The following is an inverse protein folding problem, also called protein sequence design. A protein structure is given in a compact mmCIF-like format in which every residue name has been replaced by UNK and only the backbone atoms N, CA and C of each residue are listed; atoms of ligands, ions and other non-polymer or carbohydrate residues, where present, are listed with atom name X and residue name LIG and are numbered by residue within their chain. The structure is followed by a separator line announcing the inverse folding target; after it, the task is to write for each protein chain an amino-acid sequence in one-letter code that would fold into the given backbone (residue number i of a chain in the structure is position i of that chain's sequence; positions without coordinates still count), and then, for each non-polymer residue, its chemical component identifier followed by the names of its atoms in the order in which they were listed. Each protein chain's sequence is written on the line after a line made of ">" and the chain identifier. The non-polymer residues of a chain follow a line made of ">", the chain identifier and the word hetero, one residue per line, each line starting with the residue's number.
data_IF_336246086651
#
_entry.id   IF_336246086651
#
_cell.length_a   1.000
_cell.length_b   1.000
_cell.length_c   1.000
_cell.angle_alpha   90.00
_cell.angle_beta   90.00
_cell.angle_gamma   90.00
#
_symmetry.space_group_name_H-M   'P 1'
#
loop_
_entity.id
_entity.type
_entity.pdbx_description
1 polymer ?
#
# COMPACT_ATOMS: atom_id res chain seq x y z
N UNK A 1 12.82 -8.79 -21.03
CA UNK A 1 11.72 -8.45 -20.14
C UNK A 1 12.60 -7.59 -19.09
N UNK A 2 11.99 -6.61 -19.21
CA UNK A 2 12.51 -5.75 -18.30
C UNK A 2 12.58 -5.92 -17.14
N UNK A 3 13.34 -6.18 -16.02
CA UNK A 3 13.55 -6.30 -14.82
C UNK A 3 13.09 -4.89 -13.84
N UNK A 4 12.11 -4.54 -14.05
CA UNK A 4 11.62 -4.00 -12.84
C UNK A 4 11.61 -4.06 -11.39
N UNK A 5 12.64 -3.75 -10.80
CA UNK A 5 12.41 -3.44 -9.27
C UNK A 5 12.12 -3.58 -8.68
N UNK A 6 11.36 -4.99 -8.01
CA UNK A 6 10.01 -4.83 -7.11
C UNK A 6 10.52 -4.37 -5.82
N UNK A 7 9.80 -3.26 -5.14
CA UNK A 7 9.82 -2.85 -4.41
C UNK A 7 9.68 -3.56 -3.13
N UNK A 8 10.55 -3.72 -1.69
CA UNK A 8 10.75 -4.18 -1.05
C UNK A 8 9.27 -3.94 -0.31
N UNK A 9 8.49 -4.98 -0.68
CA UNK A 9 7.01 -4.97 0.26
C UNK A 9 7.27 -5.96 1.66
N UNK A 10 6.68 -4.68 2.54
CA UNK A 10 6.47 -5.35 4.19
C UNK A 10 4.78 -7.07 4.11
N UNK A 11 5.23 -7.77 4.31
CA UNK A 11 4.41 -8.62 5.06
C UNK A 11 2.87 -7.70 5.32
N UNK A 12 1.69 -8.14 4.53
CA UNK A 12 0.51 -6.83 5.09
C UNK A 12 0.29 -6.03 4.70
N UNK A 13 0.89 -5.62 3.34
CA UNK A 13 1.25 -4.43 2.11
C UNK A 13 0.84 -4.76 1.23
N UNK A 14 0.11 -4.31 0.07
CA UNK A 14 0.18 -4.07 -1.01
C UNK A 14 0.70 -3.24 -1.42
N UNK A 15 0.92 -2.07 -1.16
CA UNK A 15 1.52 -0.58 -1.97
C UNK A 15 2.39 0.30 -0.98
N UNK A 16 3.42 -0.17 -0.87
CA UNK A 16 4.41 0.84 0.47
C UNK A 16 3.86 2.46 0.71
N UNK A 17 3.35 3.23 1.16
CA UNK A 17 2.98 4.72 1.35
C UNK A 17 4.39 5.34 1.29
N UNK A 18 5.38 5.05 1.33
CA UNK A 18 6.94 5.90 0.63
C UNK A 18 6.87 5.68 -0.71
N UNK A 19 6.32 4.78 -1.64
CA UNK A 19 6.36 5.13 -2.91
C UNK A 19 5.12 5.77 -3.45
N UNK A 20 3.90 5.65 -2.55
CA UNK A 20 2.47 6.40 -3.33
C UNK A 20 3.02 7.89 -2.87
N UNK A 21 3.60 7.93 -1.96
CA UNK A 21 3.81 9.44 -1.65
C UNK A 21 4.60 10.55 -2.78
N UNK A 22 5.26 9.32 -3.24
CA UNK A 22 5.39 10.12 -4.56
C UNK A 22 4.98 10.76 -5.51
N UNK A 23 4.10 10.00 -5.90
CA UNK A 23 3.05 10.25 -6.73
C UNK A 23 2.19 11.64 -6.17
N UNK A 24 1.87 11.24 -5.07
CA UNK A 24 1.09 12.78 -4.31
C UNK A 24 2.13 13.69 -4.22
N UNK A 25 2.13 15.24 -4.81
CA UNK A 25 2.54 16.22 -5.24
C UNK A 25 2.37 16.87 -3.90
N UNK A 26 1.15 17.27 -3.31
CA UNK A 26 1.06 17.77 -2.15
C UNK A 26 0.55 17.09 -1.61
N UNK A 27 0.12 16.75 0.30
CA UNK A 27 -0.88 16.21 1.01
C UNK A 27 -1.52 17.50 1.65
N UNK A 28 -2.80 17.68 1.19
CA UNK A 28 -3.68 18.69 1.68
C UNK A 28 -4.05 17.84 3.11
N UNK A 29 -3.10 18.53 4.29
CA UNK A 29 -3.67 18.16 5.50
C UNK A 29 -2.54 17.73 5.97
N UNK A 30 -3.10 17.06 7.19
CA UNK A 30 -2.05 16.59 8.43
C UNK A 30 -1.56 15.33 7.58
N UNK A 31 0.08 15.14 7.54
CA UNK A 31 0.46 13.87 6.67
C UNK A 31 0.58 12.39 7.43
N UNK A 32 0.75 12.71 8.80
CA UNK A 32 0.44 11.60 9.83
C UNK A 32 -1.00 10.76 9.68
N UNK A 33 -2.11 11.64 9.60
CA UNK A 33 -3.30 11.51 9.26
C UNK A 33 -3.35 10.03 8.04
N UNK A 34 -3.10 11.10 6.87
CA UNK A 34 -2.93 10.37 5.22
C UNK A 34 -2.21 9.13 5.26
N UNK A 35 -0.70 9.03 5.84
CA UNK A 35 -0.12 7.66 6.20
C UNK A 35 -0.93 6.68 6.96
N UNK A 36 -1.89 7.32 7.70
CA UNK A 36 -2.44 6.20 8.60
C UNK A 36 -3.57 5.41 7.98
N UNK A 37 -4.39 6.36 7.33
CA UNK A 37 -5.24 5.98 6.42
C UNK A 37 -4.91 5.14 5.69
N UNK A 38 -3.64 5.52 5.09
CA UNK A 38 -3.27 4.52 4.11
C UNK A 38 -3.44 3.16 4.47
N UNK A 39 -2.11 3.40 5.27
CA UNK A 39 -2.21 2.33 5.57
C UNK A 39 -2.67 1.30 6.21
N UNK A 40 -3.69 1.62 6.67
CA UNK A 40 -5.18 0.64 7.08
C UNK A 40 -5.85 0.22 6.02
N UNK A 41 -6.31 0.93 5.02
CA UNK A 41 -7.15 0.69 3.61
C UNK A 41 -6.05 -0.01 3.12
N UNK A 42 -4.86 -0.21 2.98
CA UNK A 42 -3.75 -1.46 2.12
C UNK A 42 -3.92 -2.50 2.97
N UNK A 43 -3.62 -2.73 4.22
CA UNK A 43 -3.61 -3.64 5.14
C UNK A 43 -5.09 -4.48 5.03
N UNK A 44 -6.50 -3.47 4.65
CA UNK A 44 -7.46 -4.33 4.48
C UNK A 44 -7.42 -4.99 3.36
N UNK A 45 -7.15 -4.08 1.75
CA UNK A 45 -6.72 -4.49 0.98
C UNK A 45 -6.13 -5.86 0.56
N UNK A 46 -4.80 -5.82 1.37
CA UNK A 46 -4.27 -7.07 1.34
C UNK A 46 -4.70 -8.65 2.14
N UNK A 47 -5.57 -8.06 3.04
CA UNK A 47 -6.14 -9.38 3.56
C UNK A 47 -7.33 -9.53 2.44
N UNK A 48 -7.96 -8.57 2.03
CA UNK A 48 -8.94 -9.09 0.84
C UNK A 48 -8.38 -9.94 -0.47
N UNK A 49 -7.72 -9.64 -0.71
CA UNK A 49 -6.68 -10.61 -1.69
C UNK A 49 -6.43 -11.54 -1.24
N UNK A 50 -6.06 -12.17 -0.43
CA UNK A 50 -6.29 -13.41 0.21
C UNK A 50 -7.36 -14.40 0.38
N UNK A 51 -8.11 -13.65 1.26
CA UNK A 51 -9.51 -14.29 1.36
C UNK A 51 -9.97 -14.33 0.14
N UNK A 52 -10.12 -13.73 -0.87
CA UNK A 52 -10.40 -14.10 -2.38
C UNK A 52 -9.69 -15.93 -2.92
N UNK A 53 -8.36 -15.56 -2.53
CA UNK A 53 -7.42 -16.76 -2.65
C UNK A 53 -7.39 -18.25 -1.91
N UNK A 54 -8.05 -17.89 -0.83
CA UNK A 54 -8.09 -19.21 0.24
C UNK A 54 -9.70 -19.38 0.81
N UNK A 55 -10.47 -18.55 0.21
CA UNK A 55 -11.97 -18.87 0.44
C UNK A 55 -13.09 -20.09 -0.25
N UNK A 56 -12.30 -20.85 -1.30
CA UNK A 56 -12.63 -21.77 -1.90
C UNK A 56 -12.36 -23.21 -1.74
#
# INVERSE_FOLDING_TARGET
>A
MSESQQPQRLPGECFPYEEKKKEISEVLGDPQLVEKMWKDIDGLGYMYIWFCLLAF
#
